data_IF_223614925967
#
_entry.id   IF_223614925967
#
_cell.length_a   1.000
_cell.length_b   1.000
_cell.length_c   1.000
_cell.angle_alpha   90.00
_cell.angle_beta   90.00
_cell.angle_gamma   90.00
#
_symmetry.space_group_name_H-M   'P 1'
#
loop_
_entity.id
_entity.type
_entity.pdbx_description
1 polymer ?
#
# COMPACT_ATOMS: atom_id res chain seq x y z
N UNK A 1 11.21 -14.10 6.60
CA UNK A 1 11.06 -13.88 8.26
C UNK A 1 9.19 -13.87 8.37
N UNK A 2 8.47 -12.33 7.70
CA UNK A 2 7.58 -12.12 7.78
C UNK A 2 6.53 -13.10 7.34
N UNK A 3 6.67 -13.43 5.82
CA UNK A 3 5.81 -14.19 5.26
C UNK A 3 5.75 -15.74 5.63
N UNK A 4 6.87 -16.16 6.20
CA UNK A 4 6.85 -17.64 6.85
C UNK A 4 6.60 -17.62 8.07
N UNK A 5 5.91 -16.14 8.89
CA UNK A 5 5.20 -16.57 10.20
C UNK A 5 4.00 -16.96 10.57
N UNK A 6 3.37 -17.08 11.73
CA UNK A 6 2.09 -17.31 12.01
C UNK A 6 1.25 -16.28 12.08
N UNK A 7 1.88 -14.91 11.84
CA UNK A 7 0.97 -13.52 11.96
C UNK A 7 -0.11 -13.01 10.44
N UNK A 8 -1.01 -12.73 10.63
CA UNK A 8 -1.89 -11.80 9.68
C UNK A 8 -0.72 -10.64 9.40
N UNK A 9 -0.25 -10.94 8.05
CA UNK A 9 0.64 -10.04 7.51
C UNK A 9 -0.32 -9.39 6.65
N UNK A 10 -0.04 -8.39 6.24
CA UNK A 10 0.00 -7.27 4.69
C UNK A 10 1.02 -6.69 4.70
N UNK A 11 1.67 -6.79 3.49
CA UNK A 11 2.86 -6.00 2.68
C UNK A 11 2.62 -5.05 2.20
N UNK A 12 2.63 -4.08 2.54
CA UNK A 12 2.48 -2.67 1.54
C UNK A 12 3.91 -2.04 1.08
N UNK A 13 3.23 -2.40 -0.37
CA UNK A 13 4.56 -1.98 -1.76
C UNK A 13 4.17 -0.67 -1.84
N UNK A 14 5.02 0.58 -1.53
CA UNK A 14 4.28 1.83 -2.77
C UNK A 14 5.25 2.30 -3.89
N UNK A 15 5.37 2.90 -4.66
CA UNK A 15 5.70 3.39 -5.71
C UNK A 15 6.79 4.51 -5.18
N UNK A 16 7.15 5.47 -5.99
CA UNK A 16 8.42 6.36 -5.10
C UNK A 16 7.52 7.28 -4.46
N UNK A 17 8.28 7.53 -3.53
CA UNK A 17 8.10 8.10 -2.13
C UNK A 17 8.08 9.37 -2.30
N UNK A 18 6.82 10.53 -1.80
CA UNK A 18 6.80 11.90 -1.53
C UNK A 18 6.61 12.13 -0.47
N UNK A 19 6.84 13.88 -0.22
CA UNK A 19 6.46 14.38 1.17
C UNK A 19 5.76 15.42 0.99
N UNK A 20 4.41 14.91 -0.18
CA UNK A 20 3.26 15.66 -0.52
C UNK A 20 1.99 15.42 0.27
N UNK A 21 1.20 16.62 0.16
CA UNK A 21 -0.47 16.24 1.28
C UNK A 21 -0.94 15.29 0.92
N UNK A 22 -1.64 14.12 2.00
CA UNK A 22 -2.64 13.26 1.81
C UNK A 22 -3.79 13.90 0.75
N UNK A 23 -3.50 12.80 -0.39
CA UNK A 23 -4.63 13.08 -1.36
C UNK A 23 -5.73 12.25 -1.23
N UNK A 24 -5.89 11.37 -0.62
CA UNK A 24 -6.74 10.12 -1.27
C UNK A 24 -6.94 9.29 -2.07
N UNK A 25 -6.50 9.80 -3.22
CA UNK A 25 -6.79 9.12 -4.33
C UNK A 25 -5.48 8.29 -4.62
N UNK A 26 -5.83 7.46 -4.35
CA UNK A 26 -4.93 5.99 -4.86
C UNK A 26 -5.39 5.01 -5.18
N UNK A 27 -5.03 3.78 -5.91
CA UNK A 27 -5.17 2.67 -6.40
C UNK A 27 -4.27 1.29 -5.30
N UNK A 28 -5.03 0.60 -4.91
CA UNK A 28 -4.23 -0.44 -4.09
C UNK A 28 -4.87 -1.78 -4.85
N UNK A 29 -3.81 -2.55 -4.85
CA UNK A 29 -4.11 -4.15 -5.25
C UNK A 29 -2.83 -5.40 -5.52
N UNK A 30 -2.84 -6.62 -5.26
CA UNK A 30 -1.76 -7.59 -5.82
C UNK A 30 -0.77 -7.14 -7.08
N UNK A 31 -2.25 -6.65 -8.29
CA UNK A 31 -1.16 -6.13 -9.48
C UNK A 31 -1.88 -5.34 -10.14
N UNK A 32 -1.37 -4.22 -10.21
CA UNK A 32 -1.47 -2.48 -10.89
C UNK A 32 -0.50 -2.44 -11.93
N UNK A 33 -1.54 -2.05 -13.13
CA UNK A 33 -0.54 -1.44 -14.61
C UNK A 33 -0.42 -0.02 -13.85
N UNK A 34 1.43 0.23 -13.94
CA UNK A 34 1.75 1.23 -13.68
C UNK A 34 2.31 2.10 -15.07
N UNK A 35 2.28 3.15 -14.86
CA UNK A 35 2.83 4.25 -16.21
C UNK A 35 4.01 5.10 -15.63
N UNK A 36 5.18 4.97 -17.06
CA UNK A 36 5.95 5.82 -15.96
C UNK A 36 6.83 5.78 -14.39
N UNK A 37 7.08 6.34 -13.84
CA UNK A 37 7.80 6.61 -12.64
C UNK A 37 7.06 7.37 -11.49
N UNK A 38 5.96 6.86 -11.39
CA UNK A 38 4.67 7.29 -10.29
C UNK A 38 5.13 7.33 -9.04
N UNK A 39 5.00 8.60 -8.35
CA UNK A 39 4.76 8.65 -7.01
C UNK A 39 3.73 9.03 -6.36
N UNK A 40 3.76 8.53 -4.69
CA UNK A 40 2.74 8.48 -4.31
C UNK A 40 3.20 9.08 -2.51
N UNK A 41 2.57 9.72 -1.96
CA UNK A 41 2.69 10.75 -0.73
C UNK A 41 2.63 9.77 0.60
N UNK A 42 3.68 9.97 1.28
CA UNK A 42 4.17 9.05 2.79
C UNK A 42 2.57 8.98 3.26
N UNK A 43 1.73 10.70 3.16
CA UNK A 43 0.54 10.58 4.13
C UNK A 43 -0.66 9.46 3.37
N UNK A 44 -0.48 9.51 2.18
CA UNK A 44 -1.67 8.65 1.38
C UNK A 44 -1.07 6.80 2.00
N UNK A 45 -0.19 6.47 1.67
CA UNK A 45 0.66 5.51 2.24
C UNK A 45 0.25 5.22 3.37
N UNK A 46 0.55 6.62 4.77
CA UNK A 46 -0.44 6.36 6.05
C UNK A 46 -1.97 6.18 5.56
N UNK A 47 -2.26 6.48 4.95
CA UNK A 47 -3.77 6.62 4.98
C UNK A 47 -4.39 4.63 4.66
N UNK A 48 -3.52 4.50 3.52
CA UNK A 48 -4.02 3.20 3.37
C UNK A 48 -3.27 1.93 4.61
N UNK A 49 -2.19 2.19 5.08
CA UNK A 49 -1.80 1.34 6.29
C UNK A 49 -3.30 1.61 7.61
N UNK A 50 -3.45 2.56 7.57
CA UNK A 50 -4.62 2.63 8.76
C UNK A 50 -6.27 1.58 7.99
N UNK A 51 -6.37 1.92 6.82
CA UNK A 51 -7.14 1.13 6.13
C UNK A 51 -7.36 -0.15 6.41
N UNK A 52 -5.93 -0.91 6.24
CA UNK A 52 -5.58 -2.21 6.39
C UNK A 52 -5.75 -3.00 7.43
N UNK A 53 -5.60 -2.18 8.87
CA UNK A 53 -6.15 -2.02 10.03
C UNK A 53 -7.32 -2.77 10.28
N UNK A 54 -8.54 -1.75 9.85
CA UNK A 54 -9.90 -2.30 10.10
C UNK A 54 -10.02 -3.24 8.58
N UNK A 55 -9.73 -3.14 7.60
CA UNK A 55 -10.32 -3.86 6.28
C UNK A 55 -9.57 -4.64 6.46
N UNK A 56 -9.59 -6.28 6.52
CA UNK A 56 -8.95 -7.55 6.67
C UNK A 56 -8.59 -8.22 5.38
N UNK A 57 -9.35 -7.70 4.07
CA UNK A 57 -8.83 -8.47 2.41
C UNK A 57 -7.78 -9.10 2.08
N UNK A 58 -6.52 -8.22 2.76
CA UNK A 58 -5.17 -8.16 2.21
C UNK A 58 -4.58 -9.41 3.42
N UNK A 59 -5.01 -9.80 4.20
CA UNK A 59 -4.31 -10.74 4.93
C UNK A 59 -3.78 -12.09 4.43
N UNK A 60 -2.06 -12.25 4.50
CA UNK A 60 -1.18 -13.24 3.86
C UNK A 60 -0.81 -12.68 2.41
N UNK A 61 -0.91 -11.28 1.69
CA UNK A 61 -0.77 -10.81 0.76
C UNK A 61 -0.18 -9.61 0.59
N UNK A 62 0.62 -9.51 -0.15
CA UNK A 62 1.02 -7.95 -0.84
C UNK A 62 0.85 -7.27 -1.94
N UNK A 63 0.50 -6.25 -1.36
CA UNK A 63 -0.16 -5.19 -2.14
C UNK A 63 0.70 -3.66 -2.43
N UNK A 64 0.49 -3.25 -4.34
CA UNK A 64 0.92 -2.18 -3.95
C UNK A 64 -0.19 -1.25 -4.33
N UNK A 65 0.67 0.24 -3.97
CA UNK A 65 0.01 1.48 -3.69
C UNK A 65 0.80 2.34 -4.35
N UNK A 66 -0.40 3.31 -5.50
CA UNK A 66 0.24 4.03 -6.64
C UNK A 66 -1.08 4.71 -6.83
N UNK A 67 -0.76 6.05 -6.96
CA UNK A 67 -2.00 6.92 -7.72
C UNK A 67 -2.96 6.45 -8.38
#
# INVERSE_FOLDING_TARGET
>A
AIRSSSLDWTIVYPVGLSNGPRTGNYRVGQRLKLSGFPVISRADVADLLLKEVDDRSHIRQGVLIAP
#
